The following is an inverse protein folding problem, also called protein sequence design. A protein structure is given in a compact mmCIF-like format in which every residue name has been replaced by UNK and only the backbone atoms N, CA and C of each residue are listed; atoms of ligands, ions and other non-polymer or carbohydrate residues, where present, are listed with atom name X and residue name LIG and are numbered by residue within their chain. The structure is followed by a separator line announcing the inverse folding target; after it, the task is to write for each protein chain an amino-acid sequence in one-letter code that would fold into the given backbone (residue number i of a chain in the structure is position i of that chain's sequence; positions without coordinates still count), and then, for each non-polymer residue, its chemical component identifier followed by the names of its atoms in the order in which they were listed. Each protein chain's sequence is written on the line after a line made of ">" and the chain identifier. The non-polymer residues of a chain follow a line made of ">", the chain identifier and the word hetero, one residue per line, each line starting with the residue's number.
data_IF_279944474373
#
_entry.id   IF_279944474373
#
_cell.length_a   1.000
_cell.length_b   1.000
_cell.length_c   1.000
_cell.angle_alpha   90.00
_cell.angle_beta   90.00
_cell.angle_gamma   90.00
#
_symmetry.space_group_name_H-M   'P 1'
#
loop_
_entity.id
_entity.type
_entity.pdbx_description
1 polymer ?
#
# COMPACT_ATOMS: atom_id res chain seq x y z
N UNK A 1 -3.10 -24.40 10.53
CA UNK A 1 -1.81 -25.18 10.33
C UNK A 1 -1.30 -25.10 11.22
N UNK A 2 -0.63 -25.87 13.05
CA UNK A 2 0.44 -25.38 13.35
C UNK A 2 1.94 -25.98 12.45
N UNK A 3 2.88 -25.19 12.49
CA UNK A 3 3.70 -25.19 11.92
C UNK A 3 4.72 -26.42 12.83
N UNK A 4 5.31 -27.36 12.17
CA UNK A 4 5.90 -28.36 12.62
C UNK A 4 7.15 -28.18 12.98
N UNK A 5 7.59 -27.98 13.96
CA UNK A 5 8.85 -26.80 14.29
C UNK A 5 9.79 -27.64 14.71
N UNK A 6 9.42 -28.70 15.72
CA UNK A 6 10.57 -29.99 16.47
C UNK A 6 10.68 -30.91 15.13
N UNK A 7 9.80 -31.29 14.02
CA UNK A 7 10.45 -32.15 12.91
C UNK A 7 11.16 -31.20 12.13
N UNK A 8 10.36 -30.09 11.78
CA UNK A 8 11.56 -29.22 11.05
C UNK A 8 13.06 -29.05 11.56
N UNK A 9 13.40 -28.89 12.93
CA UNK A 9 14.46 -28.64 13.33
C UNK A 9 15.66 -30.16 13.04
N UNK A 10 14.81 -30.94 13.30
CA UNK A 10 15.44 -32.37 12.52
C UNK A 10 16.10 -32.48 11.77
N UNK A 11 15.29 -31.82 10.64
CA UNK A 11 15.98 -31.42 9.21
C UNK A 11 17.25 -31.10 8.80
N UNK A 12 17.39 -29.87 10.24
CA UNK A 12 18.43 -29.19 9.96
C UNK A 12 19.68 -29.93 10.12
N UNK A 13 19.77 -31.62 11.12
CA UNK A 13 20.61 -32.06 11.36
C UNK A 13 21.17 -32.69 10.20
N UNK A 14 22.98 -32.13 10.33
CA UNK A 14 23.74 -32.07 9.30
C UNK A 14 24.22 -30.85 8.81
N UNK A 15 23.39 -29.58 9.15
CA UNK A 15 23.96 -28.44 8.81
C UNK A 15 25.05 -28.11 9.70
N UNK A 16 25.40 -26.81 9.07
CA UNK A 16 26.58 -25.78 9.68
C UNK A 16 26.11 -25.73 10.88
N UNK A 17 26.47 -24.88 12.38
CA UNK A 17 26.00 -24.73 13.70
C UNK A 17 25.44 -22.84 12.66
N UNK A 18 26.14 -22.61 12.22
CA UNK A 18 25.52 -20.76 12.26
C UNK A 18 24.33 -21.19 10.99
N UNK A 19 24.23 -21.77 9.87
CA UNK A 19 23.41 -22.17 9.15
C UNK A 19 21.91 -22.56 9.86
N UNK A 20 22.12 -23.54 10.86
CA UNK A 20 20.95 -23.73 11.99
C UNK A 20 20.30 -22.87 12.69
N UNK A 21 21.28 -22.06 12.96
CA UNK A 21 21.04 -20.69 14.15
C UNK A 21 20.43 -19.97 13.17
N UNK A 22 20.61 -19.78 12.37
CA UNK A 22 20.06 -18.19 11.72
C UNK A 22 18.65 -18.52 10.70
N UNK A 23 18.61 -20.00 10.32
CA UNK A 23 17.58 -20.58 10.07
C UNK A 23 16.29 -20.50 11.15
N UNK A 24 16.78 -21.03 12.50
CA UNK A 24 15.63 -21.19 13.38
C UNK A 24 15.35 -19.62 14.17
N UNK A 25 16.31 -18.48 14.17
CA UNK A 25 16.17 -17.78 14.64
C UNK A 25 15.01 -16.73 13.61
N UNK A 26 15.12 -16.94 12.04
CA UNK A 26 14.33 -16.97 11.17
C UNK A 26 13.02 -17.31 11.42
N UNK A 27 13.09 -18.35 11.52
CA UNK A 27 11.44 -19.05 12.07
C UNK A 27 10.90 -18.69 13.05
N UNK A 28 11.27 -18.38 14.06
CA UNK A 28 10.78 -18.61 15.76
C UNK A 28 10.52 -17.05 15.39
N UNK A 29 11.53 -15.89 14.66
CA UNK A 29 10.96 -14.38 14.12
C UNK A 29 9.49 -14.33 13.70
N UNK A 30 9.73 -15.05 12.80
CA UNK A 30 8.10 -15.12 11.92
C UNK A 30 6.49 -15.75 12.52
N UNK A 31 7.06 -16.94 13.28
CA UNK A 31 6.28 -17.32 14.25
C UNK A 31 5.67 -16.63 15.58
N UNK A 32 6.69 -15.86 15.90
CA UNK A 32 6.36 -15.23 17.50
C UNK A 32 5.67 -13.92 16.40
N UNK A 33 5.18 -13.44 15.25
CA UNK A 33 4.84 -12.26 14.58
C UNK A 33 3.38 -12.71 13.59
N UNK A 34 3.08 -14.50 14.12
CA UNK A 34 1.73 -15.29 13.24
C UNK A 34 1.84 -14.88 12.25
N UNK A 35 3.26 -15.07 11.42
CA UNK A 35 3.33 -14.72 9.96
C UNK A 35 4.01 -16.17 9.73
N UNK A 36 3.18 -16.86 8.24
CA UNK A 36 3.73 -17.98 7.96
C UNK A 36 5.42 -18.19 7.65
N UNK A 37 5.68 -19.11 7.36
CA UNK A 37 7.48 -19.27 7.29
C UNK A 37 7.78 -19.72 6.38
N UNK A 38 8.10 -18.80 5.47
CA UNK A 38 8.92 -18.64 3.83
C UNK A 38 9.76 -19.00 3.51
N UNK A 39 10.88 -20.10 2.53
CA UNK A 39 12.33 -20.31 2.99
C UNK A 39 12.77 -19.61 1.54
N UNK A 40 12.04 -20.26 0.47
CA UNK A 40 12.01 -20.07 -1.01
C UNK A 40 10.68 -19.78 -1.89
N UNK A 41 11.27 -19.48 -3.20
CA UNK A 41 9.79 -19.10 -4.08
C UNK A 41 9.31 -20.68 -3.98
N UNK A 42 10.24 -22.02 -4.03
CA UNK A 42 9.18 -23.34 -4.52
C UNK A 42 8.72 -23.91 -3.09
N UNK A 43 9.55 -23.16 -1.86
CA UNK A 43 8.70 -23.21 -0.71
C UNK A 43 7.19 -22.72 -0.74
N UNK A 44 6.82 -21.29 -1.03
CA UNK A 44 6.09 -20.53 -1.66
C UNK A 44 5.18 -21.39 -2.17
N UNK A 45 5.23 -21.28 -3.36
CA UNK A 45 4.86 -22.21 -4.37
C UNK A 45 3.86 -23.38 -3.67
N UNK A 46 4.63 -24.75 -3.23
CA UNK A 46 4.30 -25.38 -2.23
C UNK A 46 2.82 -24.64 -1.23
N UNK A 47 2.69 -23.66 -0.30
CA UNK A 47 2.32 -23.32 0.42
C UNK A 47 1.14 -23.25 -0.48
N UNK A 48 0.86 -22.35 -1.60
CA UNK A 48 -0.24 -21.60 -1.91
C UNK A 48 -0.98 -22.73 -3.13
N UNK A 49 -0.19 -24.01 -3.01
CA UNK A 49 -1.08 -25.12 -4.12
C UNK A 49 -0.48 -24.55 -5.56
N UNK A 50 0.39 -23.74 -6.14
CA UNK A 50 0.75 -23.74 -7.27
C UNK A 50 1.84 -24.30 -7.81
N UNK A 51 1.75 -24.78 -9.28
CA UNK A 51 3.83 -25.05 -9.49
C UNK A 51 4.78 -23.92 -9.48
N UNK A 52 5.85 -24.28 -9.45
CA UNK A 52 6.46 -23.55 -9.58
C UNK A 52 7.00 -22.55 -10.74
N UNK A 53 7.21 -23.77 -11.78
CA UNK A 53 7.30 -23.51 -12.88
C UNK A 53 6.23 -21.76 -13.37
N UNK A 54 4.78 -22.14 -12.69
CA UNK A 54 4.04 -20.87 -13.18
C UNK A 54 4.23 -19.88 -12.36
N UNK A 55 5.05 -19.87 -10.85
CA UNK A 55 5.13 -18.56 -10.44
C UNK A 55 6.39 -17.67 -11.34
N UNK A 56 7.39 -18.99 -11.70
CA UNK A 56 8.02 -18.15 -12.67
C UNK A 56 7.76 -17.38 -13.89
N UNK A 57 6.68 -17.60 -14.30
CA UNK A 57 5.86 -17.41 -15.59
C UNK A 57 5.17 -15.88 -15.18
N UNK A 58 4.74 -16.03 -14.24
CA UNK A 58 3.93 -15.09 -13.54
C UNK A 58 4.60 -13.90 -13.39
N UNK A 59 6.07 -14.07 -12.82
CA UNK A 59 6.99 -12.92 -12.77
C UNK A 59 7.79 -12.87 -13.44
N UNK A 60 8.02 -13.42 -14.59
CA UNK A 60 9.07 -13.06 -15.80
C UNK A 60 8.15 -12.13 -17.02
N UNK A 61 6.27 -12.49 -16.46
CA UNK A 61 5.51 -11.90 -17.76
C UNK A 61 4.10 -11.58 -17.12
N UNK A 62 4.01 -10.35 -16.19
CA UNK A 62 3.29 -10.23 -14.74
C UNK A 62 2.62 -9.07 -15.70
N UNK A 63 2.83 -8.48 -16.51
CA UNK A 63 1.84 -7.48 -17.37
C UNK A 63 0.83 -8.32 -18.06
N UNK A 64 1.32 -9.77 -18.48
CA UNK A 64 0.20 -10.75 -19.05
C UNK A 64 -0.55 -11.20 -18.51
N UNK A 65 -0.58 -10.88 -17.09
CA UNK A 65 -1.49 -11.63 -15.92
C UNK A 65 -2.02 -10.51 -15.31
N UNK A 66 -2.33 -9.60 -16.22
CA UNK A 66 -3.49 -8.42 -15.70
C UNK A 66 -3.83 -7.81 -16.71
N UNK A 67 -5.34 -7.83 -16.66
CA UNK A 67 -6.68 -7.09 -17.10
C UNK A 67 -7.10 -5.61 -16.80
N UNK A 68 -6.73 -4.75 -18.28
CA UNK A 68 -6.85 -3.64 -18.19
C UNK A 68 -8.47 -2.92 -18.05
N UNK A 69 -9.25 -2.50 -17.51
CA UNK A 69 -10.33 -1.49 -17.56
C UNK A 69 -10.32 0.11 -17.49
N UNK A 70 -11.34 1.17 -17.98
CA UNK A 70 -11.25 1.91 -17.84
C UNK A 70 -12.68 2.35 -17.11
N UNK A 71 -12.81 3.24 -16.67
CA UNK A 71 -14.08 3.43 -15.45
C UNK A 71 -14.38 5.37 -15.53
N UNK A 72 -15.69 5.42 -16.10
CA UNK A 72 -15.62 6.87 -15.79
C UNK A 72 -15.65 7.38 -14.32
N UNK A 73 -15.47 8.48 -13.97
CA UNK A 73 -15.33 9.16 -12.75
C UNK A 73 -17.00 9.88 -12.58
N UNK A 74 -17.38 9.47 -11.44
CA UNK A 74 -19.05 10.07 -11.27
C UNK A 74 -18.95 11.20 -11.31
N UNK A 75 -18.35 12.53 -11.26
CA UNK A 75 -17.57 13.62 -11.52
C UNK A 75 -17.06 14.02 -12.30
N UNK A 76 -17.09 14.41 -13.87
CA UNK A 76 -16.16 14.46 -15.20
C UNK A 76 -15.72 13.97 -16.16
N UNK A 77 -15.45 14.04 -17.07
CA UNK A 77 -14.85 13.46 -18.48
C UNK A 77 -13.79 13.36 -18.10
N UNK A 78 -12.96 13.15 -17.05
CA UNK A 78 -11.72 12.14 -16.63
C UNK A 78 -12.10 10.50 -16.15
N UNK A 79 -11.13 9.75 -17.22
CA UNK A 79 -11.72 8.07 -16.91
C UNK A 79 -10.41 7.85 -14.98
N UNK A 80 -10.96 6.39 -14.82
CA UNK A 80 -9.94 6.52 -14.26
C UNK A 80 -9.81 4.66 -14.98
N UNK A 81 -8.53 4.24 -14.44
CA UNK A 81 -7.85 2.65 -15.15
C UNK A 81 -7.83 1.92 -13.99
N UNK A 82 -8.53 1.06 -14.12
CA UNK A 82 -8.67 0.09 -12.90
C UNK A 82 -7.52 -1.37 -13.47
N UNK A 83 -6.81 -1.54 -13.21
CA UNK A 83 -5.89 -3.36 -13.73
C UNK A 83 -5.69 -3.76 -12.59
N UNK A 84 -6.46 -5.17 -13.05
CA UNK A 84 -6.72 -6.53 -12.36
C UNK A 84 -6.21 -7.54 -12.07
N UNK A 85 -5.22 -8.57 -11.48
CA UNK A 85 -4.91 -9.59 -11.88
C UNK A 85 -5.85 -10.75 -11.90
N UNK A 86 -5.69 -11.47 -13.07
CA UNK A 86 -6.52 -12.71 -13.52
C UNK A 86 -6.45 -13.87 -12.44
N UNK A 87 -7.16 -14.45 -12.60
CA UNK A 87 -7.35 -15.38 -11.12
C UNK A 87 -6.02 -16.12 -11.01
N UNK A 88 -5.38 -16.81 -10.95
CA UNK A 88 -4.21 -17.20 -10.31
C UNK A 88 -3.47 -16.46 -9.58
N UNK A 89 -2.98 -15.13 -10.18
CA UNK A 89 -2.24 -13.95 -9.18
C UNK A 89 -2.87 -13.36 -8.45
N UNK A 90 -4.32 -13.32 -8.99
CA UNK A 90 -5.45 -12.70 -7.40
C UNK A 90 -5.38 -13.27 -6.64
N UNK A 91 -5.61 -15.07 -6.73
CA UNK A 91 -5.52 -15.85 -5.45
C UNK A 91 -4.11 -16.37 -4.28
N UNK A 92 -2.91 -16.21 -5.50
CA UNK A 92 -1.59 -15.78 -4.43
C UNK A 92 -1.71 -14.52 -4.00
N UNK A 93 -2.11 -13.30 -4.72
CA UNK A 93 -1.88 -11.95 -4.28
C UNK A 93 -3.09 -12.06 -2.99
N UNK A 94 -3.84 -12.43 -3.04
CA UNK A 94 -5.14 -12.82 -1.77
C UNK A 94 -4.76 -13.60 -0.42
N UNK A 95 -4.04 -14.51 -0.89
CA UNK A 95 -3.25 -15.42 0.39
C UNK A 95 -2.24 -14.34 0.71
N UNK A 96 -1.43 -13.54 0.32
CA UNK A 96 -0.38 -13.13 0.44
C UNK A 96 -0.77 -11.45 1.49
N UNK A 97 -2.15 -11.01 1.19
CA UNK A 97 -3.19 -9.82 1.90
C UNK A 97 -3.49 -11.05 3.26
N UNK A 98 -3.96 -11.91 3.23
CA UNK A 98 -4.76 -13.00 4.38
C UNK A 98 -3.87 -13.14 5.34
N UNK A 99 -2.71 -13.94 4.52
CA UNK A 99 -1.64 -14.83 5.28
C UNK A 99 -0.29 -13.94 6.33
N UNK A 100 -0.18 -13.00 5.09
CA UNK A 100 1.08 -11.44 5.74
C UNK A 100 0.21 -10.55 6.44
N UNK A 101 -0.47 -9.62 5.07
CA UNK A 101 -0.42 -8.44 5.16
C UNK A 101 -1.55 -7.71 6.07
N UNK A 102 -2.49 -8.56 6.56
CA UNK A 102 -3.82 -8.29 7.52
C UNK A 102 -3.42 -8.79 8.65
N UNK A 103 -2.17 -9.23 9.11
CA UNK A 103 -1.94 -9.61 10.04
C UNK A 103 -0.81 -8.76 11.06
N UNK A 104 -0.44 -7.39 10.08
CA UNK A 104 0.67 -6.17 10.06
C UNK A 104 -0.18 -5.15 10.93
N UNK A 105 -0.01 -4.54 11.74
CA UNK A 105 -0.87 -3.53 12.48
C UNK A 105 -0.86 -2.21 11.45
N UNK A 106 -1.84 -1.62 11.40
CA UNK A 106 -1.59 -0.36 10.26
C UNK A 106 -1.61 0.73 11.56
N UNK A 107 -1.57 1.92 11.15
CA UNK A 107 -1.28 3.01 11.96
C UNK A 107 -3.28 3.34 12.50
N UNK A 108 -3.44 3.27 13.80
CA UNK A 108 -4.61 3.91 14.08
C UNK A 108 -5.35 4.79 13.38
N UNK A 109 -4.83 6.03 12.89
CA UNK A 109 -5.36 7.08 11.53
C UNK A 109 -5.77 6.82 10.86
N UNK A 110 -5.26 5.43 10.44
CA UNK A 110 -5.69 5.33 8.70
C UNK A 110 -6.87 4.65 8.65
N UNK A 111 -7.86 4.94 8.23
CA UNK A 111 -9.67 4.19 8.38
C UNK A 111 -9.68 3.87 7.05
N UNK A 112 -8.87 4.23 5.54
CA UNK A 112 -9.29 3.65 4.46
C UNK A 112 -8.72 1.72 4.11
N UNK A 113 -9.47 0.97 3.81
CA UNK A 113 -8.92 -0.14 3.36
C UNK A 113 -8.84 -1.43 4.62
N UNK A 114 -9.19 -0.75 6.46
CA UNK A 114 -9.13 -1.43 7.28
C UNK A 114 -10.51 -2.33 7.69
N UNK A 115 -10.03 -3.65 8.18
CA UNK A 115 -10.75 -4.34 8.58
C UNK A 115 -11.67 -3.77 10.18
N UNK A 116 -13.54 -3.55 9.76
CA UNK A 116 -13.90 -2.94 10.62
C UNK A 116 -14.03 -1.38 10.59
N UNK A 117 -13.32 -1.15 9.61
CA UNK A 117 -13.54 0.85 9.44
C UNK A 117 -14.63 0.88 8.17
N UNK A 118 -14.48 2.47 8.48
CA UNK A 118 -15.88 2.82 7.25
C UNK A 118 -15.59 4.44 7.03
N UNK A 119 -16.02 4.83 6.24
CA UNK A 119 -16.02 6.63 6.22
C UNK A 119 -16.54 7.13 7.22
N UNK A 120 -18.12 6.43 7.78
CA UNK A 120 -18.23 6.57 9.36
C UNK A 120 -17.15 6.82 10.10
N UNK A 121 -16.49 5.60 10.39
CA UNK A 121 -15.37 6.01 11.01
C UNK A 121 -14.21 6.57 10.98
N UNK A 122 -14.26 7.28 9.63
CA UNK A 122 -13.14 7.95 9.33
C UNK A 122 -13.66 9.65 9.45
N UNK A 123 -15.00 9.66 9.44
CA UNK A 123 -15.75 11.09 9.54
C UNK A 123 -16.09 11.39 11.04
N UNK A 124 -16.34 10.52 12.02
CA UNK A 124 -16.00 10.66 13.51
C UNK A 124 -15.43 11.89 13.95
N UNK A 125 -14.27 11.93 14.19
CA UNK A 125 -12.79 12.66 14.67
C UNK A 125 -13.65 14.26 14.25
N UNK A 126 -14.02 14.18 12.86
CA UNK A 126 -14.39 15.52 12.71
C UNK A 126 -15.48 16.40 12.62
N UNK A 127 -16.68 15.21 13.28
CA UNK A 127 -17.73 15.92 13.57
C UNK A 127 -17.65 17.07 14.32
N UNK A 128 -18.35 18.24 14.27
CA UNK A 128 -18.39 19.25 15.03
C UNK A 128 -17.38 20.40 14.67
N UNK A 129 -16.47 20.36 14.19
CA UNK A 129 -15.06 20.69 13.85
C UNK A 129 -15.88 22.17 13.02
N UNK A 130 -15.10 23.47 13.20
CA UNK A 130 -15.46 24.50 11.93
C UNK A 130 -14.86 24.38 10.83
N UNK A 131 -13.67 23.94 10.66
CA UNK A 131 -12.52 24.14 9.52
C UNK A 131 -12.31 22.55 9.77
N UNK A 132 -12.07 22.22 8.05
CA UNK A 132 -11.66 21.18 7.20
C UNK A 132 -11.20 21.07 6.50
N UNK A 133 -10.03 20.46 6.71
CA UNK A 133 -8.17 20.73 5.37
C UNK A 133 -7.97 19.57 4.76
N UNK A 134 -8.44 19.40 3.41
CA UNK A 134 -8.24 18.11 3.01
C UNK A 134 -7.06 18.44 1.80
N UNK A 135 -6.36 17.27 1.67
CA UNK A 135 -5.30 17.30 0.81
C UNK A 135 -4.84 15.38 -0.12
N UNK A 136 -5.10 15.17 -0.90
CA UNK A 136 -5.12 13.85 -1.78
C UNK A 136 -3.78 13.66 -2.23
N UNK A 137 -3.59 12.42 -2.64
CA UNK A 137 -2.13 11.91 -3.15
C UNK A 137 -1.82 11.82 -4.78
N UNK A 138 -1.06 12.53 -5.40
CA UNK A 138 -1.13 12.60 -7.08
C UNK A 138 -0.84 10.74 -6.92
N UNK A 139 -1.49 10.24 -7.91
CA UNK A 139 -1.24 8.40 -8.85
C UNK A 139 -0.91 7.89 -6.77
N UNK A 140 -1.67 7.90 -6.26
CA UNK A 140 -1.05 7.22 -5.08
C UNK A 140 -0.47 5.48 -5.26
N UNK A 141 -1.39 4.58 -6.06
CA UNK A 141 -0.75 3.12 -5.46
C UNK A 141 0.63 3.28 -7.08
N UNK A 142 0.45 3.98 -8.01
CA UNK A 142 1.40 3.90 -8.30
C UNK A 142 2.76 4.56 -8.50
N UNK A 143 2.74 5.62 -7.52
CA UNK A 143 3.75 6.14 -6.83
C UNK A 143 3.99 5.18 -6.08
N UNK A 144 4.09 4.44 -5.55
CA UNK A 144 4.68 3.34 -4.80
C UNK A 144 5.63 1.97 -5.53
N UNK A 145 6.49 1.91 -5.56
CA UNK A 145 7.02 1.47 -6.61
C UNK A 145 7.89 -0.25 -5.70
N UNK A 146 8.45 -0.95 -6.42
CA UNK A 146 8.49 -2.54 -5.74
C UNK A 146 9.87 -2.06 -5.13
N UNK A 147 10.78 -1.18 -4.85
CA UNK A 147 12.19 -0.78 -3.58
C UNK A 147 11.03 -0.78 -2.51
N UNK A 148 9.92 0.29 -2.51
CA UNK A 148 9.19 0.36 -1.01
C UNK A 148 8.87 -0.90 -0.76
N UNK A 149 8.03 -1.53 -1.83
CA UNK A 149 7.04 -3.27 -1.19
C UNK A 149 8.13 -4.15 -0.77
N UNK A 150 9.53 -4.41 -1.73
CA UNK A 150 10.37 -5.17 -1.15
C UNK A 150 10.86 -4.45 0.40
N UNK A 151 11.17 -3.30 0.53
CA UNK A 151 11.80 -2.77 1.62
C UNK A 151 10.46 -2.95 3.37
N UNK A 152 9.29 -3.25 2.81
CA UNK A 152 8.37 -3.22 3.58
C UNK A 152 8.10 -5.36 3.82
N UNK A 153 8.47 -5.66 3.07
CA UNK A 153 8.31 -7.75 3.46
C UNK A 153 9.77 -7.66 4.20
N UNK A 154 10.81 -6.80 3.52
CA UNK A 154 12.43 -7.01 4.74
C UNK A 154 12.17 -6.47 6.41
N UNK A 155 11.06 -5.36 6.29
CA UNK A 155 10.51 -4.73 7.97
C UNK A 155 9.70 -5.99 8.20
N UNK A 156 8.81 -6.49 7.42
CA UNK A 156 8.49 -7.89 8.21
C UNK A 156 8.87 -8.70 9.10
N UNK A 157 9.92 -9.14 8.24
CA UNK A 157 11.32 -9.94 8.82
C UNK A 157 11.35 -10.96 7.40
N UNK A 158 10.88 -10.92 6.26
CA UNK A 158 11.61 -11.84 5.27
C UNK A 158 12.45 -12.17 4.95
N UNK A 159 13.36 -13.04 4.43
CA UNK A 159 14.62 -12.92 3.88
C UNK A 159 14.48 -12.41 2.18
N UNK A 160 15.89 -11.58 2.02
CA UNK A 160 15.94 -10.88 0.70
C UNK A 160 15.81 -11.60 -0.03
N UNK A 161 15.64 -12.58 -0.44
CA UNK A 161 15.36 -13.57 -1.59
C UNK A 161 13.44 -13.45 -1.80
N UNK A 162 13.08 -14.07 -0.43
CA UNK A 162 11.49 -13.71 -0.56
C UNK A 162 10.63 -13.16 -0.33
N UNK A 163 11.44 -11.49 0.06
CA UNK A 163 10.68 -10.41 -0.05
C UNK A 163 11.10 -9.78 -1.05
N UNK A 164 12.11 -10.06 -2.00
CA UNK A 164 11.99 -9.88 -3.46
C UNK A 164 11.04 -10.72 -4.25
N UNK A 165 10.52 -11.78 -3.70
CA UNK A 165 9.67 -12.64 -4.52
C UNK A 165 7.87 -11.92 -4.40
N UNK A 166 7.82 -11.88 -3.00
CA UNK A 166 6.65 -11.47 -2.74
C UNK A 166 6.74 -9.67 -2.97
N UNK A 167 7.19 -8.66 -3.53
CA UNK A 167 7.42 -7.35 -4.17
C UNK A 167 7.22 -7.67 -5.77
N UNK A 168 7.49 -8.24 -6.03
CA UNK A 168 7.26 -9.21 -7.83
C UNK A 168 6.03 -9.69 -7.71
N UNK A 169 5.18 -10.50 -6.30
CA UNK A 169 4.03 -11.08 -7.18
C UNK A 169 3.14 -10.05 -6.79
N UNK A 170 3.68 -8.79 -6.02
CA UNK A 170 2.46 -7.73 -5.69
C UNK A 170 2.56 -6.58 -6.54
N UNK A 171 3.88 -6.14 -7.60
CA UNK A 171 3.94 -5.45 -8.32
C UNK A 171 3.57 -5.56 -9.63
N UNK A 172 3.23 -4.56 -10.73
CA UNK A 172 3.13 -4.48 -11.55
C UNK A 172 4.29 -3.82 -12.49
N UNK A 173 5.23 -4.33 -13.08
CA UNK A 173 5.59 -3.95 -13.84
C UNK A 173 5.25 -4.19 -15.22
N UNK A 174 4.91 -2.65 -15.67
CA UNK A 174 4.83 -2.12 -17.47
C UNK A 174 5.46 -3.03 -18.33
N UNK A 175 5.65 -3.58 -19.45
CA UNK A 175 6.42 -3.82 -20.45
C UNK A 175 6.33 -2.45 -20.92
N UNK A 176 7.88 -2.33 -22.20
CA UNK A 176 8.62 -1.09 -22.27
C UNK A 176 7.10 -0.67 -23.87
N UNK A 177 6.63 -1.85 -24.45
CA UNK A 177 5.54 -1.23 -25.65
C UNK A 177 4.49 -0.80 -24.40
N UNK A 178 3.80 -1.51 -23.61
CA UNK A 178 2.62 -0.73 -23.00
C UNK A 178 2.69 0.79 -22.29
N UNK A 179 4.39 0.72 -21.80
CA UNK A 179 4.47 2.25 -21.38
C UNK A 179 4.66 3.36 -22.61
N UNK A 180 5.07 2.89 -23.76
CA UNK A 180 5.21 3.66 -24.66
C UNK A 180 3.43 3.76 -25.63
N UNK A 181 2.63 3.15 -25.32
CA UNK A 181 1.34 3.19 -26.06
C UNK A 181 0.84 4.19 -24.91
N UNK A 182 1.24 4.33 -23.71
CA UNK A 182 0.09 4.83 -22.62
C UNK A 182 0.02 6.85 -23.57
N UNK A 183 -1.00 7.18 -23.08
CA UNK A 183 -1.19 8.63 -23.46
C UNK A 183 -0.12 9.47 -22.82
N UNK A 184 0.84 10.46 -23.49
CA UNK A 184 1.67 11.66 -23.22
C UNK A 184 1.54 11.68 -21.72
N UNK A 185 0.51 12.18 -21.49
CA UNK A 185 0.01 12.90 -20.43
C UNK A 185 0.75 11.79 -18.99
N UNK A 186 0.19 10.62 -18.95
CA UNK A 186 0.21 9.19 -18.01
C UNK A 186 1.76 9.13 -18.26
N UNK A 187 2.53 9.09 -19.35
CA UNK A 187 3.90 8.97 -19.73
C UNK A 187 4.79 10.20 -18.87
N UNK A 188 4.31 11.15 -18.92
CA UNK A 188 5.04 12.43 -17.87
C UNK A 188 4.74 12.29 -16.72
N UNK A 189 3.48 11.76 -16.16
CA UNK A 189 2.92 11.29 -14.50
C UNK A 189 3.86 9.87 -13.83
N UNK A 190 3.93 9.07 -15.08
CA UNK A 190 5.23 7.74 -14.52
C UNK A 190 6.62 8.35 -14.33
N UNK A 191 7.22 9.10 -15.35
CA UNK A 191 8.26 9.83 -15.43
C UNK A 191 8.70 10.80 -14.09
N UNK A 192 7.38 11.44 -13.74
CA UNK A 192 7.40 12.33 -12.26
C UNK A 192 7.80 12.03 -11.17
N UNK A 193 7.13 10.44 -11.46
CA UNK A 193 7.07 10.00 -10.39
C UNK A 193 8.47 8.95 -9.92
N UNK A 194 8.69 8.66 -11.29
CA UNK A 194 10.25 7.41 -10.73
C UNK A 194 10.87 8.09 -11.98
N UNK A 195 12.21 7.83 -11.86
CA UNK A 195 13.35 8.09 -12.58
C UNK A 195 13.44 7.51 -14.35
N UNK A 196 13.01 6.14 -13.64
CA UNK A 196 12.74 4.91 -14.40
C UNK A 196 11.52 4.15 -14.60
N UNK A 197 11.00 3.22 -15.87
CA UNK A 197 9.94 2.75 -15.48
C UNK A 197 10.40 1.49 -14.26
N UNK A 198 9.65 1.53 -13.08
CA UNK A 198 9.77 0.30 -12.07
C UNK A 198 8.34 -0.08 -12.18
N UNK A 199 8.29 -1.30 -11.50
CA UNK A 199 7.41 -2.00 -10.76
C UNK A 199 6.76 -0.96 -9.84
N UNK A 200 5.11 -0.76 -10.12
CA UNK A 200 4.59 -0.27 -9.08
C UNK A 200 3.38 -1.15 -8.60
N UNK A 201 2.48 -0.71 -7.27
CA UNK A 201 1.23 -0.90 -7.21
C UNK A 201 0.58 -0.33 -8.31
N UNK A 202 -0.97 -2.16 -8.33
CA UNK A 202 -1.60 -1.68 -9.54
C UNK A 202 -2.66 -1.09 -8.88
N UNK A 203 -3.57 -0.31 -9.32
CA UNK A 203 -5.21 0.09 -8.82
C UNK A 203 -6.49 -1.14 -9.29
N UNK A 204 -6.02 -1.94 -8.30
CA UNK A 204 -7.44 -2.85 -8.30
C UNK A 204 -6.56 -4.51 -8.17
N UNK A 205 -5.38 -4.46 -7.66
CA UNK A 205 -4.67 -5.54 -6.99
C UNK A 205 -5.09 -5.67 -5.46
N UNK A 206 -5.63 -6.81 -5.13
CA UNK A 206 -5.74 -7.14 -3.62
C UNK A 206 -5.32 -6.51 -2.33
N UNK A 207 -3.53 -6.85 -2.86
CA UNK A 207 -2.47 -6.45 -1.75
C UNK A 207 -2.36 -4.90 -1.61
N UNK A 208 -2.78 -4.29 -2.94
CA UNK A 208 -2.25 -2.76 -3.23
C UNK A 208 -2.57 -1.85 -1.96
N UNK A 209 -4.09 -2.05 -1.65
CA UNK A 209 -4.80 -1.08 -0.51
C UNK A 209 -3.70 -1.13 0.85
N UNK A 210 -3.19 -2.73 1.17
CA UNK A 210 -2.84 -2.99 2.33
C UNK A 210 -1.48 -2.52 2.54
N UNK A 211 -0.79 -2.97 1.53
CA UNK A 211 0.76 -2.41 1.18
C UNK A 211 0.45 -0.76 1.37
N UNK A 212 -0.09 -0.23 0.65
CA UNK A 212 0.26 1.20 1.04
C UNK A 212 0.11 1.74 2.26
N UNK A 213 -1.26 1.38 2.95
CA UNK A 213 -1.62 1.33 4.02
C UNK A 213 -0.26 0.83 4.95
N UNK A 214 0.31 0.05 4.89
CA UNK A 214 1.16 -0.68 5.91
C UNK A 214 2.72 0.76 5.21
N UNK A 215 2.69 0.80 4.03
CA UNK A 215 3.98 1.86 3.81
C UNK A 215 3.86 3.31 4.46
N UNK A 216 2.23 3.58 4.36
CA UNK A 216 2.49 5.21 4.98
C UNK A 216 2.21 4.99 6.45
N UNK A 217 2.46 4.04 7.25
CA UNK A 217 2.69 4.29 8.66
C UNK A 217 3.58 5.25 9.22
N UNK A 218 4.61 5.69 8.74
CA UNK A 218 5.65 6.73 9.52
C UNK A 218 4.84 7.97 8.98
N UNK A 219 4.37 8.45 7.84
CA UNK A 219 3.78 9.26 7.14
C UNK A 219 2.26 9.77 8.60
N UNK A 220 1.80 8.45 8.83
CA UNK A 220 0.42 8.46 9.41
C UNK A 220 0.94 9.21 10.94
N UNK A 221 2.34 8.09 11.65
CA UNK A 221 2.45 8.76 12.74
C UNK A 221 3.10 10.30 12.88
N UNK A 222 3.97 10.66 11.98
CA UNK A 222 4.43 11.95 11.87
C UNK A 222 2.71 12.83 12.04
N UNK A 223 2.00 13.04 11.53
CA UNK A 223 0.83 13.52 11.07
C UNK A 223 -0.30 13.71 12.55
N UNK A 224 -0.27 12.30 12.75
CA UNK A 224 -0.95 11.90 14.09
C UNK A 224 -0.29 12.87 15.11
N UNK A 225 1.25 13.17 15.53
CA UNK A 225 1.67 13.51 16.33
C UNK A 225 1.63 15.31 16.31
N UNK A 226 2.03 15.59 15.19
CA UNK A 226 1.21 16.99 14.87
C UNK A 226 -0.11 17.63 15.07
N UNK A 227 -0.96 16.84 14.83
CA UNK A 227 -2.59 17.03 15.07
C UNK A 227 -2.47 16.76 16.79
N UNK A 228 -1.98 15.80 17.91
CA UNK A 228 -1.98 15.81 18.84
C UNK A 228 -0.98 17.04 19.60
N UNK A 229 -0.08 17.40 19.18
CA UNK A 229 0.76 18.34 19.48
C UNK A 229 -0.18 19.87 19.39
N UNK A 230 -0.97 20.10 18.18
CA UNK A 230 -1.88 20.87 18.02
C UNK A 230 -3.03 21.25 18.24
N UNK A 231 -3.57 19.76 19.39
CA UNK A 231 -5.40 20.10 19.39
C UNK A 231 -6.02 19.95 18.59
N UNK A 232 -5.52 19.42 17.36
CA UNK A 232 -6.48 18.92 16.20
C UNK A 232 -6.75 18.01 15.85
N UNK A 233 -7.40 17.48 14.95
CA UNK A 233 -7.82 16.13 14.00
C UNK A 233 -6.84 15.46 13.09
N UNK A 234 -6.66 14.47 12.68
CA UNK A 234 -6.19 13.37 11.89
C UNK A 234 -6.90 12.40 11.11
N UNK A 235 -7.20 12.34 10.32
CA UNK A 235 -7.18 10.42 9.80
C UNK A 235 -6.95 10.85 8.22
N UNK A 236 -6.52 9.15 7.69
CA UNK A 236 -6.32 9.07 6.43
C UNK A 236 -7.28 7.65 5.81
N UNK A 237 -7.82 8.21 4.76
CA UNK A 237 -8.82 6.97 3.99
C UNK A 237 -7.73 7.16 2.84
N UNK A 238 -7.23 6.29 2.84
CA UNK A 238 -6.51 5.78 1.52
C UNK A 238 -5.54 6.92 0.71
N UNK A 239 -6.12 7.83 -0.07
CA UNK A 239 -5.32 8.57 -0.69
C UNK A 239 -5.72 10.26 0.03
N UNK A 240 -6.94 10.60 0.61
CA UNK A 240 -7.41 11.18 1.13
C UNK A 240 -6.39 11.45 2.54
N UNK A 241 -5.78 12.94 3.03
CA UNK A 241 -5.32 13.24 4.29
C UNK A 241 -6.85 13.96 4.68
N UNK A 242 -7.35 14.19 5.89
CA UNK A 242 -8.19 14.79 6.18
C UNK A 242 -7.92 15.36 7.56
N UNK A 243 -7.33 17.05 8.10
CA UNK A 243 -7.25 17.69 9.32
C UNK A 243 -8.60 18.60 9.49
N UNK A 244 -8.79 18.19 10.64
CA UNK A 244 -9.87 19.58 11.18
C UNK A 244 -9.76 19.88 12.55
N UNK A 245 -9.85 21.28 12.70
CA UNK A 245 -10.22 22.37 13.68
C UNK A 245 -10.61 23.33 14.11
N UNK A 246 -11.64 23.83 15.24
CA UNK A 246 -12.31 24.91 15.77
C UNK A 246 -11.33 26.26 15.34
N UNK A 247 -10.47 26.08 15.11
CA UNK A 247 -9.85 27.26 14.08
C UNK A 247 -8.38 27.26 13.34
N UNK A 248 -8.18 28.30 12.22
CA UNK A 248 -8.15 27.58 10.76
C UNK A 248 -6.79 28.06 10.92
N UNK A 249 -5.84 28.51 11.61
CA UNK A 249 -4.90 29.04 12.27
C UNK A 249 -3.82 27.34 12.48
N UNK A 250 -4.31 26.79 13.26
CA UNK A 250 -4.37 25.78 13.79
C UNK A 250 -4.28 24.40 12.63
N UNK A 251 -4.76 24.51 12.16
CA UNK A 251 -4.57 23.85 10.78
C UNK A 251 -3.24 23.52 9.95
N UNK A 252 -2.86 22.23 9.50
CA UNK A 252 -1.47 22.48 8.91
C UNK A 252 -1.32 23.26 7.64
N UNK A 253 -0.26 24.36 7.50
CA UNK A 253 0.54 24.82 6.44
C UNK A 253 0.29 23.75 5.46
N UNK A 254 -0.17 24.17 3.64
CA UNK A 254 0.05 23.34 2.92
C UNK A 254 1.68 23.06 2.52
N UNK A 255 2.81 23.84 2.93
CA UNK A 255 3.74 24.03 2.50
C UNK A 255 4.45 22.85 3.63
N UNK A 256 3.69 22.69 4.79
CA UNK A 256 4.34 21.81 6.15
C UNK A 256 3.82 20.22 5.50
N UNK A 257 2.72 20.14 5.17
CA UNK A 257 2.11 18.63 4.56
C UNK A 257 2.82 18.75 3.45
N UNK A 258 2.99 19.20 2.33
CA UNK A 258 4.18 18.79 1.39
C UNK A 258 5.09 18.49 1.49
N UNK A 259 6.16 19.07 1.81
CA UNK A 259 7.15 18.47 2.85
C UNK A 259 6.96 16.96 3.30
N UNK A 260 6.34 16.73 3.91
CA UNK A 260 5.96 15.49 5.40
C UNK A 260 5.86 14.60 4.13
N UNK A 261 4.79 14.82 2.89
CA UNK A 261 4.76 14.20 1.89
C UNK A 261 5.84 13.44 0.97
N UNK A 262 6.54 14.17 0.92
CA UNK A 262 7.85 14.63 -0.61
C UNK A 262 8.83 13.75 -0.02
N UNK A 263 9.12 14.27 1.68
CA UNK A 263 9.87 13.28 2.38
C UNK A 263 9.76 11.98 2.41
N UNK A 264 8.33 11.25 2.67
CA UNK A 264 8.05 9.39 2.74
C UNK A 264 7.63 9.44 0.65
N UNK A 265 8.53 10.21 -0.40
CA UNK A 265 8.09 9.73 -1.39
C UNK A 265 7.56 9.88 -2.37
N UNK A 266 5.92 10.16 -1.66
CA UNK A 266 5.31 10.79 -2.42
C UNK A 266 4.27 11.99 -2.59
N UNK A 267 3.03 12.44 -3.43
CA UNK A 267 3.10 13.71 -4.03
C UNK A 267 1.84 14.04 -3.61
N UNK A 268 1.36 15.32 -3.64
CA UNK A 268 -0.14 15.99 -3.10
C UNK A 268 -0.26 16.24 -4.49
N UNK A 269 -1.82 15.75 -4.94
CA UNK A 269 -2.42 16.38 -5.71
C UNK A 269 -3.31 17.78 -5.58
N UNK A 270 -2.62 19.13 -5.88
CA UNK A 270 -3.01 20.33 -5.40
C UNK A 270 -4.25 20.61 -5.94
N UNK A 271 -4.44 20.28 -7.39
CA UNK A 271 -5.78 20.33 -7.32
C UNK A 271 -7.02 19.82 -6.67
N UNK A 272 -7.14 19.05 -5.76
CA UNK A 272 -7.94 18.34 -5.11
C UNK A 272 -7.90 19.03 -3.36
N UNK A 273 -7.03 19.64 -3.28
CA UNK A 273 -6.94 20.05 -1.56
C UNK A 273 -7.17 21.39 -1.78
N UNK A 274 -7.90 21.69 -0.59
CA UNK A 274 -8.79 22.42 0.08
C UNK A 274 -9.42 22.27 1.30
N UNK A 275 -9.88 24.06 1.73
CA UNK A 275 -10.20 24.15 3.40
C UNK A 275 -11.32 24.55 3.37
N UNK A 276 -12.33 23.98 3.81
CA UNK A 276 -13.79 24.10 4.26
C UNK A 276 -14.20 24.22 5.50
N UNK A 277 -14.60 25.44 5.76
CA UNK A 277 -15.28 25.83 6.72
C UNK A 277 -17.01 25.77 6.92
N UNK A 278 -17.55 26.31 7.87
CA UNK A 278 -18.79 26.09 8.09
C UNK A 278 -19.99 26.38 7.22
N UNK A 279 -19.82 27.43 6.83
CA UNK A 279 -20.62 28.28 6.13
C UNK A 279 -20.34 28.10 4.14
N UNK A 280 -18.93 27.22 3.73
CA UNK A 280 -18.69 26.62 2.78
C UNK A 280 -19.97 25.06 1.92
N UNK A 281 -20.19 24.59 2.88
CA UNK A 281 -20.74 23.41 3.26
C UNK A 281 -22.26 23.77 2.67
N UNK A 282 -22.91 24.91 2.43
CA UNK A 282 -24.33 25.94 2.38
C UNK A 282 -23.90 25.95 0.58
N UNK A 283 -23.09 26.31 0.25
CA UNK A 283 -22.77 26.66 -0.87
C UNK A 283 -22.60 25.71 -2.26
N UNK A 284 -21.93 24.59 -1.95
CA UNK A 284 -22.04 23.16 -2.64
C UNK A 284 -23.78 22.19 -3.16
N UNK A 285 -24.37 22.72 -2.23
CA UNK A 285 -25.84 22.02 -2.41
C UNK A 285 -26.82 22.73 -3.23
N UNK A 286 -26.69 23.81 -3.56
CA UNK A 286 -27.14 24.69 -4.80
C UNK A 286 -26.76 23.71 -6.11
N UNK A 287 -27.16 22.93 -7.33
CA UNK A 287 -27.11 22.08 -8.46
C UNK A 287 -28.06 23.28 -8.93
N UNK A 288 -27.44 24.41 -9.70
CA UNK A 288 -28.25 24.89 -11.09
C UNK A 288 -27.79 24.34 -12.31
#
# INVERSE_FOLDING_TARGET
>A
MEFPRDFFIQQLEGSTPEYRSAIIDYTDKLLANNLPVIYSLKHFAGIVGIDESELYRIMANMDGYYAYFTIKKKHGKKRRRIVVPYQNLKRIQRWILHEILDKVAVHPQCKGFVAGSSTLVNAKPHVGMKYIRKFDFKDFFESINVKRVYGLFREIGYSPAVSHDLASLCTLKLGDYKYESMPGYRQRCFKDLHDKPMAVLAQGAPTSPAIANLICRTLDARFAKYADMNGIHYTRYADDLTFSANSVEKLPKASFVRRVVEEEQLKLNFSKTGTYGRESRQSDRNPN
#
